data_IF_199343616209
#
_entry.id   IF_199343616209
#
_cell.length_a   1.000
_cell.length_b   1.000
_cell.length_c   1.000
_cell.angle_alpha   90.00
_cell.angle_beta   90.00
_cell.angle_gamma   90.00
#
_symmetry.space_group_name_H-M   'P 1'
#
loop_
_entity.id
_entity.type
_entity.pdbx_description
1 polymer ?
#
# COMPACT_ATOMS: atom_id res chain seq x y z
N UNK A 1 2.05 -4.13 -3.91
CA UNK A 1 3.13 -3.79 -3.26
C UNK A 1 2.26 -2.91 -1.85
N UNK A 2 2.69 -3.80 -0.56
CA UNK A 2 1.96 -2.81 0.72
C UNK A 2 3.07 -2.10 1.26
N UNK A 3 2.31 -0.82 2.07
CA UNK A 3 3.35 0.19 2.86
C UNK A 3 3.80 -0.33 3.56
N UNK A 4 3.60 -1.93 4.61
CA UNK A 4 4.11 -1.85 5.94
C UNK A 4 4.85 -2.86 5.13
N UNK A 5 6.51 -3.01 5.73
CA UNK A 5 7.18 -4.18 5.87
C UNK A 5 6.80 -5.73 6.66
N UNK A 6 6.78 -6.45 5.81
CA UNK A 6 6.68 -8.28 6.33
C UNK A 6 7.76 -8.47 7.19
N UNK A 7 8.98 -8.03 7.28
CA UNK A 7 10.11 -8.19 8.40
C UNK A 7 10.99 -6.66 8.34
N UNK A 8 10.06 -6.26 9.60
CA UNK A 8 11.02 -4.66 9.96
C UNK A 8 12.44 -4.98 10.33
N UNK A 9 12.70 -6.19 10.57
CA UNK A 9 14.17 -5.96 11.40
C UNK A 9 15.12 -6.17 9.63
N UNK A 10 14.33 -6.74 9.07
CA UNK A 10 15.30 -7.41 8.17
C UNK A 10 15.00 -6.09 6.99
N UNK A 11 14.22 -5.23 6.76
CA UNK A 11 14.33 -4.09 6.08
C UNK A 11 14.87 -2.99 6.63
N UNK A 12 15.38 -2.87 7.78
CA UNK A 12 16.14 -2.08 8.80
C UNK A 12 17.90 -2.34 8.31
N UNK A 13 17.90 -3.56 8.35
CA UNK A 13 19.56 -4.47 8.33
C UNK A 13 19.85 -3.96 6.81
N UNK A 14 18.60 -3.73 5.37
CA UNK A 14 19.21 -3.74 4.40
C UNK A 14 18.97 -2.09 4.31
N UNK A 15 18.60 -1.51 4.71
CA UNK A 15 18.52 0.19 4.72
C UNK A 15 20.01 0.75 5.13
N UNK A 16 20.43 0.20 6.20
CA UNK A 16 21.80 0.34 7.26
C UNK A 16 22.58 -0.25 6.12
N UNK A 17 22.65 -1.44 5.32
CA UNK A 17 23.73 -2.02 4.28
C UNK A 17 23.63 -1.29 3.47
N UNK A 18 22.79 -0.96 2.64
CA UNK A 18 22.73 -0.06 1.51
C UNK A 18 23.30 1.31 1.63
N UNK A 19 23.32 2.28 2.99
CA UNK A 19 23.81 3.56 3.04
C UNK A 19 25.07 3.69 3.25
N UNK A 20 25.36 1.98 4.02
CA UNK A 20 27.09 1.81 4.11
C UNK A 20 27.91 1.90 2.83
N UNK A 21 26.99 1.18 1.87
CA UNK A 21 27.30 1.43 0.45
C UNK A 21 27.50 2.58 -0.39
N UNK A 22 26.58 3.54 0.35
CA UNK A 22 25.91 4.53 -0.75
C UNK A 22 27.59 5.87 -0.35
N UNK A 23 27.75 5.55 1.14
CA UNK A 23 28.58 6.82 2.28
C UNK A 23 30.24 6.34 0.84
N UNK A 24 30.32 4.90 1.03
CA UNK A 24 31.83 4.60 0.19
C UNK A 24 31.72 4.34 -1.40
N UNK A 25 30.28 4.58 -1.69
CA UNK A 25 30.83 5.15 -3.58
C UNK A 25 31.09 6.10 -4.34
N UNK A 26 32.45 5.71 -4.45
CA UNK A 26 33.24 6.93 -5.28
C UNK A 26 32.42 7.67 -6.67
N UNK A 27 32.59 8.94 -6.34
CA UNK A 27 31.76 10.06 -7.16
C UNK A 27 31.64 9.54 -8.76
N UNK A 28 32.64 8.70 -9.11
CA UNK A 28 32.73 8.26 -10.58
C UNK A 28 31.87 6.77 -10.66
N UNK A 29 31.09 6.58 -9.66
CA UNK A 29 30.69 5.19 -10.03
C UNK A 29 29.26 4.85 -10.89
N UNK A 30 29.25 3.98 -11.07
CA UNK A 30 28.09 4.04 -12.52
C UNK A 30 26.66 4.36 -11.66
N UNK A 31 26.01 5.26 -12.75
CA UNK A 31 25.31 6.24 -11.91
C UNK A 31 23.84 5.04 -11.81
N UNK A 32 23.33 4.22 -12.50
CA UNK A 32 22.87 2.49 -11.84
C UNK A 32 23.03 2.00 -10.51
N UNK A 33 24.29 1.82 -10.52
CA UNK A 33 24.42 1.66 -9.09
C UNK A 33 23.75 2.50 -7.98
N UNK A 34 24.37 3.60 -7.79
CA UNK A 34 23.75 4.60 -7.23
C UNK A 34 22.26 4.85 -7.11
N UNK A 35 21.68 4.79 -8.39
CA UNK A 35 20.66 4.42 -8.30
C UNK A 35 19.33 2.89 -7.98
N UNK A 36 19.99 2.49 -7.74
CA UNK A 36 19.61 0.99 -7.67
C UNK A 36 19.59 0.99 -5.79
N UNK A 37 20.89 1.47 -5.10
CA UNK A 37 20.98 1.52 -3.36
C UNK A 37 20.41 2.73 -3.03
N UNK A 38 20.07 3.77 -3.75
CA UNK A 38 18.56 4.75 -3.28
C UNK A 38 17.71 4.08 -3.59
N UNK A 39 17.13 3.38 -4.53
CA UNK A 39 15.28 2.32 -4.43
C UNK A 39 15.39 1.52 -3.45
N UNK A 40 16.42 0.75 -3.28
CA UNK A 40 16.81 -0.35 -2.20
C UNK A 40 16.26 0.53 -0.66
N UNK A 41 16.73 1.91 -0.34
CA UNK A 41 16.86 2.66 0.82
C UNK A 41 15.45 3.11 0.82
N UNK A 42 14.96 3.40 -0.22
CA UNK A 42 13.68 4.06 -0.30
C UNK A 42 12.06 2.79 0.25
N UNK A 43 12.20 1.73 -0.75
CA UNK A 43 11.57 0.33 -0.76
C UNK A 43 11.52 0.12 0.66
N UNK A 44 12.78 -0.01 1.33
CA UNK A 44 12.96 -0.61 2.43
C UNK A 44 12.51 0.06 3.66
N UNK A 45 12.57 1.20 3.31
CA UNK A 45 11.86 2.40 4.79
C UNK A 45 10.74 2.75 4.49
N UNK A 46 9.62 2.07 3.42
CA UNK A 46 8.23 2.14 3.48
C UNK A 46 7.62 2.20 4.63
N UNK A 47 6.60 3.22 4.80
CA UNK A 47 5.78 2.85 6.04
C UNK A 47 6.05 3.47 6.99
N UNK A 48 8.04 3.85 7.30
CA UNK A 48 8.45 4.51 8.62
C UNK A 48 8.12 6.84 8.17
N UNK A 49 7.99 6.82 9.28
CA UNK A 49 8.33 7.80 9.40
C UNK A 49 9.18 9.08 8.92
N UNK A 50 9.44 10.14 8.17
CA UNK A 50 10.59 11.31 8.54
C UNK A 50 11.39 11.20 7.13
N UNK A 51 12.28 11.68 6.54
CA UNK A 51 12.19 11.94 5.29
C UNK A 51 13.58 11.48 4.23
N UNK A 52 14.23 10.32 5.41
CA UNK A 52 14.81 9.70 4.71
C UNK A 52 14.38 8.74 3.35
N UNK A 53 13.53 8.27 3.44
CA UNK A 53 13.05 6.86 2.29
C UNK A 53 12.54 8.07 1.28
N UNK A 54 11.82 9.04 1.47
CA UNK A 54 11.13 9.95 0.64
C UNK A 54 12.17 10.75 -0.48
N UNK A 55 13.46 11.16 0.63
CA UNK A 55 14.74 11.20 -0.34
C UNK A 55 15.34 10.58 -1.16
N UNK A 56 15.26 9.40 -0.61
CA UNK A 56 15.67 8.05 -1.47
C UNK A 56 15.66 8.13 -2.48
N UNK A 57 14.22 8.19 -2.54
CA UNK A 57 12.77 7.94 -3.89
C UNK A 57 13.27 8.67 -5.12
N UNK A 58 13.23 10.01 -4.56
CA UNK A 58 13.05 11.35 -5.22
C UNK A 58 14.89 11.24 -6.24
N UNK A 59 15.64 11.12 -5.47
CA UNK A 59 17.18 10.79 -5.59
C UNK A 59 17.20 9.84 -6.69
N UNK A 60 16.42 8.71 -6.31
CA UNK A 60 16.83 7.39 -7.35
C UNK A 60 16.00 8.05 -8.64
N UNK A 61 14.77 8.46 -8.22
CA UNK A 61 14.06 8.81 -9.72
C UNK A 61 15.23 10.15 -10.46
N UNK A 62 15.33 11.26 -10.25
CA UNK A 62 16.22 11.95 -10.63
C UNK A 62 17.09 11.14 -11.63
N UNK A 63 18.26 10.34 -10.59
CA UNK A 63 19.11 9.59 -11.36
C UNK A 63 18.42 8.73 -12.68
N UNK A 64 17.71 7.69 -12.15
CA UNK A 64 16.80 6.97 -13.27
C UNK A 64 16.54 7.47 -14.34
N UNK A 65 16.15 9.05 -14.36
CA UNK A 65 15.58 9.69 -15.80
C UNK A 65 16.79 10.19 -16.40
N UNK A 66 17.67 10.72 -15.70
CA UNK A 66 18.85 11.51 -16.32
C UNK A 66 20.04 10.28 -16.74
N UNK A 67 19.56 8.94 -16.43
CA UNK A 67 19.94 7.65 -17.62
C UNK A 67 19.49 7.14 -19.12
N UNK A 68 18.38 7.36 -18.77
CA UNK A 68 17.01 7.08 -20.12
C UNK A 68 17.09 5.57 -19.98
N UNK A 69 17.24 4.86 -18.27
CA UNK A 69 17.52 3.63 -18.68
C UNK A 69 15.52 3.27 -17.87
N UNK A 70 14.76 2.13 -18.74
CA UNK A 70 13.56 2.35 -18.71
C UNK A 70 13.54 1.27 -17.11
N UNK A 71 14.38 -0.02 -17.12
CA UNK A 71 13.92 -0.69 -15.82
C UNK A 71 14.07 0.45 -14.61
N UNK A 72 15.76 0.96 -14.65
CA UNK A 72 15.70 1.61 -13.46
C UNK A 72 14.44 2.56 -12.91
N UNK A 73 14.38 3.90 -13.88
CA UNK A 73 12.73 4.60 -13.97
C UNK A 73 11.58 3.50 -13.43
N UNK A 74 11.25 2.83 -13.66
CA UNK A 74 10.14 1.93 -13.40
C UNK A 74 10.65 1.07 -11.90
N UNK A 75 12.09 0.68 -11.60
CA UNK A 75 12.12 0.89 -10.28
C UNK A 75 12.09 1.64 -9.59
N UNK A 76 12.40 3.16 -9.50
CA UNK A 76 12.20 4.00 -8.83
C UNK A 76 10.73 4.68 -8.62
N UNK A 77 9.87 4.77 -9.89
CA UNK A 77 8.72 5.19 -9.52
C UNK A 77 7.64 4.24 -8.43
N UNK A 78 8.39 2.80 -8.50
CA UNK A 78 7.56 1.95 -7.60
C UNK A 78 8.09 2.24 -6.31
N UNK A 79 9.17 2.49 -5.86
CA UNK A 79 9.63 3.17 -4.67
C UNK A 79 9.05 4.86 -4.11
N UNK A 80 8.86 5.74 -5.30
CA UNK A 80 8.33 7.36 -4.88
C UNK A 80 6.58 6.35 -4.63
N UNK A 81 6.09 5.78 -5.35
CA UNK A 81 4.57 5.18 -4.99
C UNK A 81 4.49 5.23 -3.91
N UNK A 82 5.32 3.98 -2.67
CA UNK A 82 5.54 3.79 -1.65
C UNK A 82 5.26 4.97 -0.35
N UNK A 83 6.19 6.22 -1.02
CA UNK A 83 6.30 7.28 0.16
C UNK A 83 5.44 8.73 -0.39
N UNK A 84 4.36 7.88 -1.64
CA UNK A 84 3.04 9.06 -1.85
C UNK A 84 2.10 8.34 -0.84
N UNK A 85 2.13 8.42 0.29
CA UNK A 85 1.12 7.67 1.14
C UNK A 85 1.32 8.58 2.36
N UNK A 86 2.45 9.43 2.92
CA UNK A 86 2.87 10.76 3.60
C UNK A 86 2.05 11.04 4.13
N UNK A 87 1.32 11.73 3.52
CA UNK A 87 -0.15 12.55 4.20
C UNK A 87 -0.89 12.02 2.96
N UNK A 88 -2.61 12.22 3.67
CA UNK A 88 -3.67 12.10 3.18
C UNK A 88 -4.07 12.81 1.85
N UNK A 89 -5.10 12.43 1.05
CA UNK A 89 -5.25 13.36 -0.51
C UNK A 89 -4.31 12.59 -1.68
N UNK A 90 -3.73 12.18 -1.49
CA UNK A 90 -2.70 11.95 -2.56
C UNK A 90 -2.88 10.85 -3.69
N UNK A 91 -4.06 10.21 -3.84
CA UNK A 91 -4.57 9.20 -4.41
C UNK A 91 -4.69 9.63 -6.00
N UNK A 92 -3.86 10.82 -6.40
CA UNK A 92 -4.35 11.30 -7.84
C UNK A 92 -2.64 11.03 -8.23
N UNK A 93 -2.04 11.82 -7.24
CA UNK A 93 -0.81 11.34 -7.63
C UNK A 93 -0.43 10.06 -7.28
N UNK A 94 -0.93 9.01 -6.92
CA UNK A 94 -0.68 7.83 -6.79
C UNK A 94 -1.12 7.19 -8.16
N UNK A 95 -2.07 7.73 -8.69
CA UNK A 95 -2.87 7.00 -10.01
C UNK A 95 -1.56 7.53 -11.06
N UNK A 96 -0.70 9.06 -11.19
CA UNK A 96 -0.02 9.13 -12.09
C UNK A 96 1.03 8.86 -12.53
N UNK A 97 1.58 8.03 -11.20
CA UNK A 97 2.80 7.71 -10.95
C UNK A 97 2.54 5.80 -11.65
N UNK A 98 1.07 5.49 -11.37
CA UNK A 98 0.80 4.59 -11.88
C UNK A 98 1.03 4.44 -13.22
N UNK A 99 -0.28 5.81 -14.00
CA UNK A 99 -0.36 6.10 -15.26
C UNK A 99 1.41 5.55 -15.68
N UNK A 100 2.01 6.92 -15.79
CA UNK A 100 3.54 6.50 -16.05
C UNK A 100 4.32 5.15 -16.35
N UNK A 101 3.85 4.26 -14.73
CA UNK A 101 4.68 2.88 -14.73
C UNK A 101 4.27 1.92 -15.64
N UNK A 102 2.63 2.55 -16.18
CA UNK A 102 1.91 1.18 -17.06
C UNK A 102 2.55 1.84 -18.76
N UNK A 103 2.37 2.86 -19.09
CA UNK A 103 3.29 3.49 -20.06
C UNK A 103 4.78 2.98 -20.30
N UNK A 104 5.24 3.21 -19.18
CA UNK A 104 6.99 2.64 -19.46
C UNK A 104 6.80 1.19 -19.24
N UNK A 105 6.79 0.64 -18.66
CA UNK A 105 6.36 -0.84 -18.20
C UNK A 105 5.91 -1.33 -19.84
N UNK A 106 4.91 -1.18 -20.36
CA UNK A 106 4.27 -1.39 -21.70
C UNK A 106 5.38 -1.73 -23.04
N UNK A 107 5.76 -0.40 -22.95
CA UNK A 107 6.93 -0.02 -24.00
C UNK A 107 8.46 -1.04 -24.01
N UNK A 108 8.60 -1.04 -22.81
CA UNK A 108 9.62 -1.95 -22.08
C UNK A 108 9.80 -3.10 -22.12
N UNK A 109 8.38 -4.07 -22.43
CA UNK A 109 8.29 -5.49 -21.74
C UNK A 109 8.49 -5.26 -20.11
N UNK A 110 8.41 -4.70 -19.17
CA UNK A 110 8.52 -4.80 -18.29
C UNK A 110 7.32 -5.60 -17.28
N UNK A 111 7.23 -6.78 -17.29
CA UNK A 111 6.09 -7.38 -17.14
C UNK A 111 5.58 -6.89 -15.42
N UNK A 112 6.85 -7.49 -14.72
CA UNK A 112 6.38 -7.61 -13.15
C UNK A 112 5.84 -5.57 -12.65
N UNK A 113 6.49 -4.72 -13.34
CA UNK A 113 6.22 -3.38 -13.33
C UNK A 113 5.01 -3.20 -13.80
N UNK A 114 4.38 -3.35 -14.73
CA UNK A 114 3.33 -3.13 -15.23
C UNK A 114 2.23 -3.65 -14.75
N UNK A 115 2.21 -5.18 -14.26
CA UNK A 115 1.73 -5.51 -12.82
C UNK A 115 1.37 -4.58 -11.64
N UNK A 116 2.77 -3.73 -11.08
CA UNK A 116 2.79 -3.01 -10.13
C UNK A 116 2.30 -1.49 -10.75
N UNK A 117 2.08 -1.05 -11.80
CA UNK A 117 1.36 0.36 -11.98
C UNK A 117 -0.20 -0.04 -12.05
N UNK A 118 -0.52 -0.99 -12.43
CA UNK A 118 -1.77 -1.63 -12.77
C UNK A 118 -2.44 -1.54 -11.26
N UNK A 119 -1.13 -2.63 -10.43
CA UNK A 119 -2.10 -2.34 -8.29
C UNK A 119 -2.17 -1.17 -8.09
N UNK A 120 -0.81 -0.09 -8.33
CA UNK A 120 -1.47 1.14 -7.92
C UNK A 120 -2.47 2.23 -8.48
N UNK A 121 -2.62 1.44 -9.87
CA UNK A 121 -3.68 2.74 -10.19
C UNK A 121 -5.31 2.09 -10.08
N UNK A 122 -5.28 0.46 -9.63
CA UNK A 122 -6.50 -0.13 -9.10
C UNK A 122 -6.80 0.46 -7.28
N UNK A 123 -5.55 0.67 -6.89
CA UNK A 123 -5.86 1.25 -5.46
C UNK A 123 -6.22 2.82 -5.44
N UNK A 124 -5.36 3.29 -5.99
CA UNK A 124 -5.81 4.89 -6.92
C UNK A 124 -6.89 5.96 -6.93
N UNK A 125 -7.84 4.81 -8.14
CA UNK A 125 -8.82 4.90 -8.77
C UNK A 125 -9.64 4.63 -7.63
N UNK A 126 -9.98 3.47 -6.90
CA UNK A 126 -10.45 3.16 -5.63
C UNK A 126 -10.75 4.49 -4.45
N UNK A 127 -9.87 5.25 -3.98
CA UNK A 127 -9.23 6.13 -3.44
C UNK A 127 -10.50 7.35 -3.66
N UNK A 128 -10.21 7.55 -5.01
CA UNK A 128 -10.80 8.70 -6.05
C UNK A 128 -12.51 8.35 -6.33
N UNK A 129 -13.29 6.88 -5.53
CA UNK A 129 -14.55 6.73 -5.81
C UNK A 129 -14.81 6.49 -7.75
N UNK A 130 -13.60 6.21 -8.35
CA UNK A 130 -13.09 6.12 -9.63
C UNK A 130 -13.43 4.13 -9.96
N UNK A 131 -14.49 4.08 -9.44
CA UNK A 131 -14.21 1.89 -9.38
C UNK A 131 -14.93 1.54 -10.85
N UNK A 132 -15.27 2.64 -11.86
CA UNK A 132 -15.01 2.01 -12.95
C UNK A 132 -13.62 1.96 -13.84
N UNK A 133 -12.60 2.93 -13.49
CA UNK A 133 -11.50 2.79 -14.10
C UNK A 133 -10.54 1.58 -13.14
N UNK A 134 -10.89 1.38 -11.56
CA UNK A 134 -10.49 0.55 -10.92
C UNK A 134 -10.77 -0.85 -11.75
N UNK A 135 -11.76 -0.94 -12.03
CA UNK A 135 -11.98 -2.34 -12.65
C UNK A 135 -11.46 -2.42 -13.80
N UNK A 136 -11.80 -1.23 -14.56
CA UNK A 136 -10.45 -2.32 -16.38
C UNK A 136 -9.37 -2.43 -15.45
N UNK A 137 -8.42 -2.02 -14.56
CA UNK A 137 -7.33 -1.94 -13.45
C UNK A 137 -7.43 -3.70 -13.15
N UNK A 138 -8.31 -4.03 -13.22
CA UNK A 138 -8.83 -5.90 -11.99
C UNK A 138 -8.55 -6.42 -13.18
N UNK A 139 -9.35 -6.01 -14.20
CA UNK A 139 -9.33 -6.96 -15.39
C UNK A 139 -7.98 -7.58 -16.10
N UNK A 140 -7.29 -6.49 -15.93
CA UNK A 140 -5.87 -6.42 -16.65
C UNK A 140 -4.85 -7.42 -15.98
N UNK A 141 -5.15 -7.28 -14.65
CA UNK A 141 -4.19 -7.77 -13.69
C UNK A 141 -4.72 -9.61 -13.38
N UNK A 142 -5.87 -9.49 -13.59
CA UNK A 142 -6.36 -10.83 -13.72
C UNK A 142 -6.39 -11.44 -14.85
N UNK A 143 -5.91 -11.06 -16.42
CA UNK A 143 -5.43 -11.27 -17.31
C UNK A 143 -3.79 -11.64 -17.29
N UNK A 144 -2.76 -10.72 -16.63
CA UNK A 144 -1.52 -10.61 -16.31
C UNK A 144 -1.03 -11.80 -15.28
N UNK A 145 -2.07 -12.29 -14.26
CA UNK A 145 -1.90 -13.32 -13.34
C UNK A 145 -2.19 -14.75 -14.02
N UNK A 146 -2.84 -14.80 -14.90
CA UNK A 146 -2.90 -16.55 -15.60
C UNK A 146 -1.22 -16.25 -16.36
N UNK A 147 -0.78 -15.16 -17.17
CA UNK A 147 -0.05 -15.42 -18.13
C UNK A 147 1.29 -15.42 -17.16
N UNK A 148 1.62 -14.86 -15.99
CA UNK A 148 2.55 -14.81 -15.33
C UNK A 148 2.68 -15.45 -14.09
N UNK A 149 2.19 -17.07 -13.76
CA UNK A 149 2.16 -17.23 -12.64
C UNK A 149 1.98 -16.46 -11.30
N UNK A 150 1.14 -15.68 -11.10
CA UNK A 150 1.40 -14.52 -9.91
C UNK A 150 -0.36 -14.81 -9.33
N UNK A 151 -0.08 -16.11 -8.68
CA UNK A 151 -1.19 -15.95 -8.03
C UNK A 151 -1.57 -15.34 -6.62
N UNK A 152 -0.82 -14.74 -6.34
CA UNK A 152 -1.03 -13.15 -5.44
C UNK A 152 -1.43 -11.85 -5.94
N UNK A 153 -1.77 -11.46 -7.15
CA UNK A 153 -1.87 -10.57 -7.73
C UNK A 153 -3.46 -10.77 -7.91
N UNK A 154 -4.53 -12.07 -7.73
CA UNK A 154 -5.69 -11.97 -7.98
C UNK A 154 -5.89 -12.06 -6.35
N UNK A 155 -5.23 -11.73 -5.25
CA UNK A 155 -6.10 -11.98 -3.82
C UNK A 155 -6.03 -9.81 -4.00
N UNK A 156 -5.37 -9.32 -4.47
CA UNK A 156 -5.90 -8.19 -4.48
C UNK A 156 -7.14 -7.99 -5.48
N UNK A 157 -7.00 -8.81 -6.53
CA UNK A 157 -8.53 -8.16 -7.34
C UNK A 157 -9.80 -8.52 -6.71
N UNK A 158 -9.56 -9.73 -6.13
CA UNK A 158 -10.46 -10.49 -5.11
C UNK A 158 -10.72 -9.78 -4.01
N UNK A 159 -10.03 -9.31 -3.41
CA UNK A 159 -10.50 -8.15 -2.53
C UNK A 159 -11.31 -6.55 -2.77
N UNK A 160 -10.65 -6.16 -3.73
CA UNK A 160 -11.54 -5.08 -4.63
C UNK A 160 -13.03 -5.92 -5.12
N UNK A 161 -12.74 -6.45 -5.60
CA UNK A 161 -14.63 -7.12 -5.98
C UNK A 161 -15.44 -6.64 -4.97
N UNK A 162 -15.03 -7.73 -3.65
CA UNK A 162 -15.55 -7.41 -2.48
C UNK A 162 -16.18 -6.05 -1.69
N UNK A 163 -15.20 -5.46 -2.06
CA UNK A 163 -14.99 -3.77 -1.67
C UNK A 163 -15.78 -2.99 -2.84
N UNK A 164 -15.65 -2.96 -3.76
CA UNK A 164 -17.06 -2.66 -4.88
C UNK A 164 -18.27 -3.04 -4.97
N UNK A 165 -18.43 -4.44 -4.43
CA UNK A 165 -20.15 -4.75 -3.89
C UNK A 165 -20.60 -4.37 -2.97
N UNK A 166 -19.35 -4.39 -1.72
CA UNK A 166 -19.90 -3.56 -0.65
C UNK A 166 -20.86 -1.81 -0.74
N UNK A 167 -19.37 -1.48 -1.44
CA UNK A 167 -19.87 0.43 -1.81
C UNK A 167 -21.11 -0.01 -2.87
N UNK A 168 -21.48 -0.51 -3.35
CA UNK A 168 -22.74 -0.98 -4.49
C UNK A 168 -23.80 -1.13 -3.87
N UNK A 169 -23.45 -1.30 -2.22
CA UNK A 169 -24.53 -1.82 -1.77
C UNK A 169 -25.36 -3.23 -1.08
N UNK A 170 -24.44 -4.09 -1.63
CA UNK A 170 -24.19 -5.16 -1.13
C UNK A 170 -25.23 -5.54 0.05
N UNK A 171 -26.19 -6.51 0.18
CA UNK A 171 -26.98 -6.91 1.33
C UNK A 171 -26.17 -7.31 2.70
N UNK A 172 -25.57 -8.33 1.93
CA UNK A 172 -24.86 -9.72 2.59
C UNK A 172 -23.17 -8.65 2.81
N UNK A 173 -23.00 -7.48 2.95
CA UNK A 173 -22.03 -6.76 3.16
C UNK A 173 -20.73 -7.33 4.00
N UNK A 174 -20.81 -7.72 5.41
CA UNK A 174 -20.02 -8.23 6.63
C UNK A 174 -19.72 -9.67 6.26
N UNK A 175 -20.47 -10.37 5.35
CA UNK A 175 -19.94 -11.64 5.10
C UNK A 175 -19.55 -11.82 3.80
N UNK A 176 -19.32 -10.71 2.78
CA UNK A 176 -18.73 -10.73 1.80
C UNK A 176 -17.15 -9.86 1.70
N UNK A 177 -17.37 -9.19 2.85
CA UNK A 177 -15.19 -9.00 3.51
C UNK A 177 -15.11 -9.87 4.27
N UNK A 178 -16.02 -10.12 4.82
CA UNK A 178 -15.23 -11.96 6.00
C UNK A 178 -14.25 -13.23 4.56
N UNK A 179 -15.37 -13.11 3.57
CA UNK A 179 -14.98 -14.16 3.20
C UNK A 179 -13.73 -13.42 1.76
N UNK A 180 -13.38 -12.23 1.80
CA UNK A 180 -12.49 -11.84 0.66
C UNK A 180 -11.37 -11.69 1.44
N UNK A 181 -11.33 -11.43 2.85
CA UNK A 181 -10.09 -11.23 3.58
C UNK A 181 -9.74 -12.16 4.38
N UNK A 182 -10.44 -12.71 4.94
CA UNK A 182 -10.22 -14.27 5.96
C UNK A 182 -9.05 -14.91 5.13
N UNK A 183 -9.26 -15.13 4.42
CA UNK A 183 -7.57 -15.61 3.65
C UNK A 183 -6.14 -15.14 3.53
N UNK A 184 -6.02 -13.70 3.65
CA UNK A 184 -4.89 -13.01 3.64
C UNK A 184 -4.22 -13.75 4.93
N UNK A 185 -4.85 -13.88 6.02
CA UNK A 185 -4.71 -14.65 7.06
C UNK A 185 -3.28 -15.61 6.41
N UNK A 186 -3.40 -16.47 5.77
CA UNK A 186 -2.54 -17.55 5.46
C UNK A 186 -2.45 -17.12 4.17
N UNK A 187 -1.95 -15.97 3.80
CA UNK A 187 -1.37 -15.72 1.84
C UNK A 187 0.01 -15.52 2.30
N UNK A 188 0.74 -15.77 3.33
CA UNK A 188 1.92 -15.36 3.99
C UNK A 188 2.87 -13.72 3.92
N UNK A 189 1.92 -13.05 3.97
CA UNK A 189 2.00 -11.78 3.96
C UNK A 189 1.70 -11.10 5.44
N UNK A 190 2.20 -10.95 6.22
CA UNK A 190 1.81 -10.28 7.67
C UNK A 190 1.81 -9.37 7.76
N UNK A 191 2.38 -8.50 6.97
CA UNK A 191 2.27 -6.82 6.57
C UNK A 191 0.75 -6.71 6.24
N UNK A 192 0.45 -7.59 5.47
CA UNK A 192 -1.19 -7.26 4.61
C UNK A 192 -2.06 -7.57 5.90
N UNK A 193 -2.05 -9.16 6.34
CA UNK A 193 -2.62 -9.91 7.02
C UNK A 193 -3.37 -9.63 8.25
N UNK A 194 -2.71 -8.89 8.91
CA UNK A 194 -2.89 -8.51 10.60
C UNK A 194 -3.46 -7.39 10.53
N UNK A 195 -5.14 -7.59 10.76
CA UNK A 195 -6.01 -6.70 11.21
C UNK A 195 -6.74 -5.67 10.19
N UNK A 196 -6.56 -6.25 8.74
CA UNK A 196 -6.84 -5.79 7.55
C UNK A 196 -8.63 -6.17 8.07
N UNK A 197 -9.15 -7.05 8.17
CA UNK A 197 -10.49 -7.53 8.49
C UNK A 197 -11.19 -7.34 9.71
N UNK A 198 -10.61 -7.00 10.89
CA UNK A 198 -11.56 -6.06 12.04
C UNK A 198 -11.67 -4.94 11.59
N UNK A 199 -10.30 -3.84 10.95
CA UNK A 199 -10.51 -3.05 10.66
C UNK A 199 -11.70 -2.10 9.99
N UNK A 200 -11.70 -3.18 8.58
CA UNK A 200 -12.74 -3.26 7.77
C UNK A 200 -14.31 -2.92 7.88
N UNK A 201 -14.84 -4.31 9.05
CA UNK A 201 -15.73 -4.67 9.39
C UNK A 201 -16.09 -3.65 10.47
N UNK A 202 -15.09 -2.76 10.96
CA UNK A 202 -15.10 -1.52 11.99
C UNK A 202 -15.87 -0.12 10.61
N UNK A 203 -14.94 -0.30 9.95
CA UNK A 203 -14.98 1.36 9.07
C UNK A 203 -17.06 0.94 8.44
N UNK A 204 -17.22 -0.39 7.87
CA UNK A 204 -18.35 -0.86 7.66
C UNK A 204 -19.57 -0.24 8.52
N UNK A 205 -19.78 -1.02 9.94
CA UNK A 205 -20.56 -0.55 10.57
C UNK A 205 -20.48 0.65 10.68
N UNK A 206 -19.58 1.64 11.15
CA UNK A 206 -19.62 2.84 11.63
C UNK A 206 -20.07 3.73 10.60
N UNK A 207 -19.78 3.94 9.29
CA UNK A 207 -20.55 4.08 8.12
C UNK A 207 -22.24 3.89 8.12
N UNK A 208 -22.23 3.04 8.52
CA UNK A 208 -23.88 2.49 8.73
C UNK A 208 -24.58 2.67 9.97
N UNK A 209 -23.69 3.49 10.71
CA UNK A 209 -24.22 4.18 12.17
C UNK A 209 -24.55 3.46 13.14
N UNK A 210 -23.79 2.21 13.27
CA UNK A 210 -23.73 0.85 13.78
C UNK A 210 -22.48 0.87 14.98
N UNK A 211 -23.34 0.38 16.32
CA UNK A 211 -21.91 0.18 16.86
C UNK A 211 -21.09 -0.84 16.37
N UNK A 212 -19.51 -0.66 16.78
CA UNK A 212 -18.49 -1.81 16.05
C UNK A 212 -18.36 -2.81 16.32
N UNK A 213 -19.11 -3.44 17.75
CA UNK A 213 -19.09 -4.97 18.17
C UNK A 213 -17.95 -5.55 18.26
N UNK A 214 -17.61 -6.67 18.83
CA UNK A 214 -16.42 -7.56 18.34
C UNK A 214 -16.10 -7.25 17.11
N UNK A 215 -15.16 -7.32 16.90
CA UNK A 215 -14.80 -7.35 14.94
C UNK A 215 -13.24 -8.65 14.86
N UNK A 216 -12.71 -9.28 16.53
CA UNK A 216 -11.69 -9.93 16.05
C UNK A 216 -10.32 -8.97 16.58
N UNK A 217 -9.18 -9.46 16.74
CA UNK A 217 -8.28 -9.07 16.64
C UNK A 217 -7.44 -7.63 15.53
N UNK A 218 -7.84 -6.57 16.06
CA UNK A 218 -7.51 -5.43 15.07
C UNK A 218 -5.71 -5.54 14.85
N UNK A 219 -5.15 -5.85 15.51
CA UNK A 219 -3.60 -6.04 15.64
C UNK A 219 -3.63 -4.72 15.35
N UNK A 220 -2.36 -4.29 14.64
CA UNK A 220 -1.74 -3.29 14.06
C UNK A 220 -2.77 -1.42 14.38
N UNK A 221 -3.94 -2.01 14.14
CA UNK A 221 -5.03 -1.29 13.75
C UNK A 221 -5.51 -0.62 15.49
N UNK A 222 -5.50 -1.73 16.26
CA UNK A 222 -5.83 -1.34 17.47
C UNK A 222 -6.24 0.10 18.25
N UNK A 223 -5.26 1.13 18.10
CA UNK A 223 -5.23 2.07 18.77
C UNK A 223 -6.24 2.91 18.11
N UNK A 224 -6.90 2.96 16.47
CA UNK A 224 -7.95 3.52 15.92
C UNK A 224 -9.51 2.96 15.98
N UNK A 225 -9.25 1.07 16.20
CA UNK A 225 -10.26 0.48 16.55
C UNK A 225 -10.84 0.74 17.84
N UNK A 226 -10.18 0.75 19.03
CA UNK A 226 -10.42 1.14 19.81
C UNK A 226 -11.64 2.22 20.67
N UNK A 227 -11.71 2.99 20.35
CA UNK A 227 -12.58 4.00 20.94
C UNK A 227 -14.10 3.90 20.09
N UNK A 228 -14.16 2.98 19.04
CA UNK A 228 -15.47 2.52 18.19
C UNK A 228 -16.20 1.56 18.55
N UNK A 229 -15.05 0.60 19.54
CA UNK A 229 -15.12 -0.13 20.53
C UNK A 229 -16.08 0.46 22.08
N UNK A 230 -15.20 1.58 22.40
CA UNK A 230 -15.64 1.45 23.80
C UNK A 230 -16.83 2.36 23.76
N UNK A 231 -17.28 3.00 22.74
CA UNK A 231 -18.29 4.02 22.64
C UNK A 231 -19.37 3.24 23.15
N UNK A 232 -20.14 1.82 22.36
CA UNK A 232 -20.81 1.45 23.12
C UNK A 232 -21.42 0.88 24.70
N UNK A 233 -20.13 0.86 25.44
CA UNK A 233 -20.00 0.68 26.87
C UNK A 233 -19.92 1.80 27.77
N UNK A 234 -18.71 2.77 27.57
CA UNK A 234 -18.29 4.04 27.86
C UNK A 234 -17.95 4.91 27.37
N UNK A 235 -19.09 5.70 27.23
CA UNK A 235 -18.47 7.17 26.21
C UNK A 235 -17.71 7.93 26.75
N UNK A 236 -17.01 8.45 28.09
CA UNK A 236 -16.25 9.04 28.65
C UNK A 236 -14.73 7.76 28.50
N UNK A 237 -14.53 6.60 28.68
CA UNK A 237 -13.51 6.27 28.12
C UNK A 237 -13.01 6.29 26.73
N UNK A 238 -14.26 6.23 25.98
CA UNK A 238 -14.08 6.18 24.30
C UNK A 238 -13.37 7.66 24.02
N UNK A 239 -13.90 8.68 24.57
CA UNK A 239 -13.36 9.72 24.89
C UNK A 239 -11.83 10.02 24.88
N UNK A 240 -11.52 9.59 26.19
CA UNK A 240 -10.50 9.56 26.91
C UNK A 240 -9.29 8.86 25.51
N UNK A 241 -10.00 7.58 25.20
CA UNK A 241 -9.08 6.66 24.14
C UNK A 241 -9.27 7.61 22.46
N UNK A 242 -10.10 8.57 22.31
CA UNK A 242 -9.93 9.64 21.57
C UNK A 242 -8.40 10.14 21.68
N UNK A 243 -8.62 11.11 22.43
CA UNK A 243 -7.75 12.21 23.05
C UNK A 243 -6.23 11.51 23.24
N UNK A 244 -6.19 10.42 23.21
CA UNK A 244 -4.43 9.54 23.58
C UNK A 244 -4.46 8.88 21.95
N UNK A 245 -4.98 9.27 20.83
CA UNK A 245 -4.84 8.40 19.94
C UNK A 245 -3.68 8.78 19.13
N UNK A 246 -2.66 7.72 18.91
CA UNK A 246 -1.58 8.23 18.08
C UNK A 246 -1.81 9.17 16.25
N UNK A 247 -0.88 9.71 16.08
CA UNK A 247 -0.98 10.21 14.31
C UNK A 247 -0.86 8.36 13.94
N UNK A 248 -2.03 8.13 12.53
CA UNK A 248 -1.55 7.36 11.91
C UNK A 248 -0.02 7.43 11.06
N UNK A 249 0.55 6.10 11.02
CA UNK A 249 2.04 5.75 10.11
C UNK A 249 1.72 6.13 8.88
N UNK A 250 2.42 6.63 7.87
CA UNK A 250 2.39 6.82 6.40
C UNK A 250 1.68 5.62 6.00
N UNK A 251 1.12 5.40 4.81
CA UNK A 251 1.05 4.42 4.38
C UNK A 251 -1.16 4.75 3.68
N UNK A 252 -1.04 3.40 2.64
CA UNK A 252 -2.40 2.95 1.99
C UNK A 252 -3.79 3.02 2.82
N UNK A 253 -3.64 2.69 4.24
CA UNK A 253 -4.78 3.03 5.11
C UNK A 253 -4.33 4.46 6.28
N UNK A 254 -3.35 4.98 5.68
CA UNK A 254 -3.93 6.87 6.42
C UNK A 254 -5.01 7.60 6.43
N UNK A 255 -6.04 7.50 5.01
CA UNK A 255 -7.23 7.93 4.80
C UNK A 255 -8.21 7.53 5.88
N UNK A 256 -8.17 6.33 6.31
CA UNK A 256 -9.26 5.65 7.00
C UNK A 256 -8.71 5.46 8.62
N UNK A 257 -7.63 5.67 9.16
CA UNK A 257 -7.77 5.82 10.61
C UNK A 257 -7.14 6.95 10.82
#
# INVERSE_FOLDING_TARGET
MWTRSDDPAGSAALVAAAGRALDRLPPDAPVPLRARLLTTVAVESRGLPGLRGPAAARAAEELARASGDPALLASALGAVYLHTCGRTGLAAERDAIGAELVELAGRAGLDTHLVLGHLVRLQARSALGDLAGAAGHADVLDRLAVRSERPLATVFTTGWRALRRVLEGAPDAEDVLTTALRPLGDAGMPGVAEGPLPLALTCLRVERGRPAGPVGDPGPYAPWVRPHLLLVQDRAAAAAALRDLPDPPPGLLLEAL
#
